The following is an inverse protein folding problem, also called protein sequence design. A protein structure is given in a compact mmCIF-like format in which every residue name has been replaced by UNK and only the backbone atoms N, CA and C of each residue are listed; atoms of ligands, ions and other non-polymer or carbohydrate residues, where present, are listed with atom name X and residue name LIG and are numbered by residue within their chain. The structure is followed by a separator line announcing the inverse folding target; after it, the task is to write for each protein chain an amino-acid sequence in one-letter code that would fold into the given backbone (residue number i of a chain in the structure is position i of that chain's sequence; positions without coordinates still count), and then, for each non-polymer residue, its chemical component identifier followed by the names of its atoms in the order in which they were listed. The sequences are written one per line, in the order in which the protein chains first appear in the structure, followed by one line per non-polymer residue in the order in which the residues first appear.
data_IF_503065380732
#
_entry.id   IF_503065380732
#
_cell.length_a   1.000
_cell.length_b   1.000
_cell.length_c   1.000
_cell.angle_alpha   90.00
_cell.angle_beta   90.00
_cell.angle_gamma   90.00
#
_symmetry.space_group_name_H-M   'P 1'
#
loop_
_entity.id
_entity.type
_entity.pdbx_description
1 polymer ?
#
# COMPACT_ATOMS: atom_id res chain seq x y z
N UNK A 1 -7.47 -8.16 -9.30
CA UNK A 1 -7.38 -6.79 -9.37
C UNK A 1 -7.74 -5.80 -7.70
N UNK A 2 -7.39 -5.43 -7.52
CA UNK A 2 -7.04 -4.84 -6.06
C UNK A 2 -7.50 -3.30 -5.63
N UNK A 3 -9.12 -3.14 -4.91
CA UNK A 3 -9.25 -1.98 -4.76
C UNK A 3 -9.29 -1.74 -3.37
N UNK A 4 -8.46 -0.35 -3.20
CA UNK A 4 -8.19 0.00 -1.91
C UNK A 4 -7.97 1.24 -1.80
N UNK A 5 -7.66 1.71 -0.23
CA UNK A 5 -7.48 3.49 -0.05
C UNK A 5 -6.05 3.27 -0.87
N UNK A 6 -6.12 4.87 -1.10
CA UNK A 6 -4.74 5.11 -1.96
C UNK A 6 -3.63 5.35 -1.41
N UNK A 7 -3.82 5.62 -0.15
CA UNK A 7 -2.13 5.45 0.54
C UNK A 7 -1.44 3.99 0.61
N UNK A 8 -2.04 2.74 0.34
CA UNK A 8 -1.90 1.12 0.82
C UNK A 8 -2.00 1.12 -0.84
N UNK A 9 -2.30 1.25 -1.71
CA UNK A 9 -2.29 1.18 -3.06
C UNK A 9 -0.62 0.34 -3.64
N UNK A 10 0.39 1.16 -2.87
CA UNK A 10 2.00 0.59 -3.38
C UNK A 10 2.33 -0.36 -2.50
N UNK A 11 2.07 -0.53 -1.25
CA UNK A 11 2.41 -1.48 -0.55
C UNK A 11 1.48 -3.11 -1.15
N UNK A 12 0.23 -3.03 -1.78
CA UNK A 12 -0.61 -3.90 -1.66
C UNK A 12 -0.21 -4.53 -3.12
N UNK A 13 0.86 -3.60 -4.33
CA UNK A 13 1.10 -3.73 -5.46
C UNK A 13 2.37 -4.83 -5.42
N UNK A 14 3.23 -4.40 -4.43
CA UNK A 14 3.99 -4.89 -4.10
C UNK A 14 4.16 -5.95 -3.64
N UNK A 15 2.91 -6.30 -2.25
CA UNK A 15 2.89 -7.94 -2.04
C UNK A 15 2.03 -8.72 -3.14
N UNK A 16 0.98 -8.15 -3.73
CA UNK A 16 0.42 -8.98 -4.86
C UNK A 16 1.44 -9.84 -6.02
N UNK A 17 2.65 -8.84 -6.48
CA UNK A 17 3.31 -8.95 -7.69
C UNK A 17 4.21 -9.89 -7.07
N UNK A 18 4.69 -9.99 -5.83
CA UNK A 18 5.19 -10.99 -5.22
C UNK A 18 4.83 -12.72 -5.40
N UNK A 19 3.23 -12.41 -5.04
CA UNK A 19 3.04 -14.15 -4.90
C UNK A 19 2.17 -14.73 -6.46
N UNK A 20 1.69 -13.59 -6.76
CA UNK A 20 0.54 -13.49 -8.32
C UNK A 20 1.44 -13.66 -9.66
N UNK A 21 1.47 -14.36 -10.06
CA UNK A 21 2.17 -14.61 -11.56
C UNK A 21 1.26 -14.34 -12.43
N UNK A 22 0.18 -13.41 -12.38
CA UNK A 22 -0.26 -12.72 -13.47
C UNK A 22 -0.23 -10.89 -13.24
N UNK A 23 -1.28 -10.30 -14.04
CA UNK A 23 -0.91 -8.75 -14.17
C UNK A 23 -1.89 -8.68 -12.96
N UNK A 24 -1.44 -7.88 -11.88
CA UNK A 24 -2.07 -6.41 -10.82
C UNK A 24 -2.12 -5.35 -11.24
N UNK A 25 -3.69 -5.12 -11.12
CA UNK A 25 -4.59 -4.03 -11.38
C UNK A 25 -4.42 -3.32 -10.10
N UNK A 26 -4.51 -2.47 -9.80
CA UNK A 26 -4.77 -1.64 -8.29
C UNK A 26 -5.20 -0.59 -8.76
N UNK A 27 -6.65 -0.06 -8.34
CA UNK A 27 -7.06 1.39 -8.28
C UNK A 27 -7.57 1.77 -6.93
N UNK A 28 -7.81 3.27 -6.55
CA UNK A 28 -8.19 4.09 -5.59
C UNK A 28 -9.25 3.83 -5.30
N UNK A 29 -10.32 3.65 -4.15
CA UNK A 29 -11.65 4.31 -4.13
C UNK A 29 -11.76 5.23 -3.96
N UNK A 30 -12.72 6.30 -4.68
CA UNK A 30 -13.05 7.51 -4.80
C UNK A 30 -13.30 8.16 -3.24
N UNK A 31 -12.14 8.90 -2.80
CA UNK A 31 -12.39 9.53 -1.24
C UNK A 31 -11.60 10.72 -1.50
N UNK A 32 -12.10 11.36 -0.74
CA UNK A 32 -11.82 12.70 -0.48
C UNK A 32 -10.47 12.76 0.47
N UNK A 33 -9.46 13.60 0.73
CA UNK A 33 -8.32 13.19 1.10
C UNK A 33 -8.04 14.80 2.04
N UNK A 34 -8.47 14.75 3.01
CA UNK A 34 -8.03 16.36 3.72
C UNK A 34 -6.41 15.97 4.23
N UNK A 35 -5.46 16.87 2.90
CA UNK A 35 -4.10 17.25 3.15
C UNK A 35 -3.79 17.58 4.70
N UNK A 36 -2.47 17.30 5.43
CA UNK A 36 -1.73 18.05 6.22
C UNK A 36 -1.06 17.15 6.79
N UNK A 37 0.10 17.95 6.59
CA UNK A 37 1.77 17.82 6.95
C UNK A 37 1.56 16.67 8.05
N UNK A 38 0.71 16.48 9.42
CA UNK A 38 0.87 15.55 10.50
C UNK A 38 0.43 14.18 9.89
N UNK A 39 -0.94 14.36 9.26
CA UNK A 39 -1.05 13.30 8.94
C UNK A 39 -0.55 12.83 7.86
N UNK A 40 0.15 13.30 6.69
CA UNK A 40 1.15 12.79 5.73
C UNK A 40 2.15 12.29 6.33
N UNK A 41 3.25 12.97 7.45
CA UNK A 41 3.69 12.81 8.12
C UNK A 41 3.77 10.70 8.86
N UNK A 42 2.30 10.80 9.07
CA UNK A 42 1.51 9.97 9.89
C UNK A 42 1.79 8.57 9.06
N UNK A 43 0.85 8.87 8.00
CA UNK A 43 0.94 7.83 6.79
C UNK A 43 2.13 7.44 6.13
N UNK A 44 3.02 8.41 6.07
CA UNK A 44 4.32 7.60 5.17
C UNK A 44 5.00 6.82 6.25
N UNK A 45 5.32 7.15 7.64
CA UNK A 45 5.51 6.38 8.91
C UNK A 45 5.23 4.83 8.30
N UNK A 46 3.79 5.00 8.73
CA UNK A 46 3.16 3.75 8.56
C UNK A 46 2.99 3.06 7.51
N UNK A 47 3.79 3.26 6.51
CA UNK A 47 3.42 2.18 5.88
C UNK A 47 4.80 1.89 5.38
N UNK A 48 5.41 2.80 5.52
CA UNK A 48 7.22 1.83 6.01
C UNK A 48 7.49 1.17 6.81
N UNK A 49 6.93 1.50 7.84
CA UNK A 49 6.78 0.12 8.93
C UNK A 49 5.87 -1.15 8.15
N UNK A 50 5.02 -0.59 7.53
CA UNK A 50 4.57 -1.73 6.59
C UNK A 50 5.76 -2.60 5.72
N UNK A 51 5.78 -1.94 4.95
CA UNK A 51 7.03 -2.27 3.70
C UNK A 51 8.06 -3.14 4.73
N UNK A 52 8.72 -2.47 5.62
CA UNK A 52 9.29 -3.21 6.57
C UNK A 52 8.84 -4.60 7.25
N UNK A 53 7.85 -4.73 7.90
CA UNK A 53 7.38 -5.82 8.03
C UNK A 53 7.51 -6.83 7.15
N UNK A 54 6.77 -6.29 5.31
CA UNK A 54 6.78 -7.49 4.51
C UNK A 54 8.00 -7.82 3.96
N UNK A 55 9.12 -6.99 4.57
CA UNK A 55 10.56 -7.37 3.69
C UNK A 55 10.84 -8.35 5.00
N UNK A 56 10.88 -8.22 6.00
CA UNK A 56 11.29 -9.09 6.95
C UNK A 56 10.81 -11.16 7.27
N UNK A 57 9.16 -10.22 7.37
CA UNK A 57 8.51 -11.72 7.18
C UNK A 57 7.62 -11.98 6.53
N UNK A 58 7.58 -11.50 5.25
CA UNK A 58 6.67 -11.43 3.85
C UNK A 58 7.19 -12.60 2.77
N UNK A 59 6.03 -14.28 2.76
CA UNK A 59 6.59 -15.17 1.93
C UNK A 59 5.48 -15.05 1.54
N UNK A 60 5.50 -16.09 0.14
CA UNK A 60 4.28 -16.90 -0.36
C UNK A 60 4.37 -18.12 -0.18
#
# INVERSE_FOLDING_TARGET
MVISWRYHLLRARYIFEKCFSGAVFVRPVPREYRYSIPRWAYEYLYQTGGFVKETLLGHC
#
